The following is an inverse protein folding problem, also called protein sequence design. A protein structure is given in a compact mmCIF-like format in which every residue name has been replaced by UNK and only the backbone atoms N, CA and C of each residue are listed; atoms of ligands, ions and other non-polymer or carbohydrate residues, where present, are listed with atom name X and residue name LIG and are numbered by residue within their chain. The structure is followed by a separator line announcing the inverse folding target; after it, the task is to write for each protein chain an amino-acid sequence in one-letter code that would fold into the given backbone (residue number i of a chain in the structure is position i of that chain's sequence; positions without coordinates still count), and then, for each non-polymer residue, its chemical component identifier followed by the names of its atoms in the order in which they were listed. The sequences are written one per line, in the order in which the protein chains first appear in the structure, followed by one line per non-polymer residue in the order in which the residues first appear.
data_IF_346518016320
#
_entry.id   IF_346518016320
#
_cell.length_a   1.000
_cell.length_b   1.000
_cell.length_c   1.000
_cell.angle_alpha   90.00
_cell.angle_beta   90.00
_cell.angle_gamma   90.00
#
_symmetry.space_group_name_H-M   'P 1'
#
loop_
_entity.id
_entity.type
_entity.pdbx_description
1 polymer ?
#
# COMPACT_ATOMS: atom_id res chain seq x y z
N UNK A 1 14.47 -18.79 -6.84
CA UNK A 1 14.80 -17.92 -6.71
C UNK A 1 13.67 -16.58 -6.58
N UNK A 2 13.88 -15.95 -6.03
CA UNK A 2 12.54 -14.97 -5.95
C UNK A 2 12.97 -14.20 -6.90
N UNK A 3 12.11 -13.56 -7.78
CA UNK A 3 12.16 -12.34 -8.50
C UNK A 3 12.32 -10.92 -7.64
N UNK A 4 13.26 -10.06 -7.90
CA UNK A 4 13.12 -8.96 -7.29
C UNK A 4 12.38 -7.87 -7.41
N UNK A 5 11.55 -8.24 -8.88
CA UNK A 5 9.98 -7.20 -8.47
C UNK A 5 9.22 -7.35 -7.40
N UNK A 6 9.25 -8.82 -7.01
CA UNK A 6 8.01 -9.29 -6.24
C UNK A 6 8.64 -8.74 -4.91
N UNK A 7 10.04 -8.72 -4.78
CA UNK A 7 10.52 -8.61 -2.76
C UNK A 7 10.04 -6.82 -2.89
N UNK A 8 10.45 -6.13 -4.24
CA UNK A 8 10.11 -4.66 -3.94
C UNK A 8 9.03 -4.28 -3.63
N UNK A 9 8.16 -4.79 -4.52
CA UNK A 9 6.84 -4.35 -4.25
C UNK A 9 6.01 -4.87 -3.32
N UNK A 10 6.03 -6.10 -2.58
CA UNK A 10 5.78 -6.46 -1.54
C UNK A 10 6.43 -5.77 -0.39
N UNK A 11 7.55 -4.94 -0.02
CA UNK A 11 7.71 -4.24 0.64
C UNK A 11 7.26 -2.89 0.62
N UNK A 12 6.90 -2.49 -0.29
CA UNK A 12 6.60 -0.96 -1.11
C UNK A 12 5.20 -1.21 -0.09
N UNK A 13 4.43 -2.56 -0.57
CA UNK A 13 2.74 -2.73 -0.07
C UNK A 13 3.19 -2.21 1.29
N UNK A 14 3.81 -3.31 2.02
CA UNK A 14 3.99 -3.86 3.54
C UNK A 14 4.24 -1.61 4.04
N UNK A 15 5.12 -1.27 3.81
CA UNK A 15 5.09 0.03 3.99
C UNK A 15 4.07 0.96 3.96
N UNK A 16 3.11 0.99 2.68
CA UNK A 16 2.09 1.28 2.41
C UNK A 16 0.63 0.88 3.72
N UNK A 17 0.74 -0.03 3.77
CA UNK A 17 -0.32 -0.47 4.76
C UNK A 17 0.21 -0.56 6.04
N UNK A 18 1.13 0.01 6.73
CA UNK A 18 1.75 0.11 7.93
C UNK A 18 1.25 1.78 7.93
N UNK A 19 1.69 2.54 7.16
CA UNK A 19 1.43 4.15 7.04
C UNK A 19 -0.09 4.25 7.22
N UNK A 20 -0.20 3.15 6.37
CA UNK A 20 -2.51 3.50 6.66
C UNK A 20 -2.94 3.04 8.04
N UNK A 21 -2.47 1.92 8.59
CA UNK A 21 -2.91 1.49 9.89
C UNK A 21 -2.52 2.86 10.99
N UNK A 22 -1.22 3.23 10.57
CA UNK A 22 -0.95 4.44 11.68
C UNK A 22 -1.67 6.00 11.61
N UNK A 23 -1.98 6.07 10.37
CA UNK A 23 -2.99 7.25 9.83
C UNK A 23 -4.18 6.78 10.32
N UNK A 24 -4.99 5.83 10.64
CA UNK A 24 -5.99 5.70 10.61
C UNK A 24 -6.17 6.01 12.22
N UNK A 25 -4.89 5.47 13.02
CA UNK A 25 -5.13 5.36 14.39
C UNK A 25 -4.85 6.64 14.76
N UNK A 26 -4.84 7.54 13.95
CA UNK A 26 -4.22 8.93 14.16
C UNK A 26 -5.63 9.90 14.26
N UNK A 27 -6.41 8.98 13.11
CA UNK A 27 -7.73 9.92 12.81
C UNK A 27 -8.79 9.60 13.93
N UNK A 28 -8.73 8.36 14.23
CA UNK A 28 -9.39 8.14 15.48
C UNK A 28 -9.08 8.74 16.66
N UNK A 29 -8.12 9.17 17.10
CA UNK A 29 -7.94 10.05 18.54
C UNK A 29 -8.02 11.44 18.29
N UNK A 30 -7.97 12.20 16.77
CA UNK A 30 -7.39 13.50 16.67
C UNK A 30 -8.29 13.84 15.29
N UNK A 31 -9.14 12.95 14.71
CA UNK A 31 -10.57 13.30 13.44
C UNK A 31 -9.60 13.67 12.73
N UNK A 32 -10.27 13.97 11.47
CA UNK A 32 -9.69 14.28 10.46
C UNK A 32 -9.80 15.10 9.08
N UNK A 33 -8.83 15.84 9.30
CA UNK A 33 -8.46 17.15 8.14
C UNK A 33 -8.94 17.05 6.58
N UNK A 34 -9.15 17.74 6.09
CA UNK A 34 -8.91 17.59 4.56
C UNK A 34 -8.16 17.40 3.84
N UNK A 35 -6.76 17.48 4.55
CA UNK A 35 -5.47 17.14 3.67
C UNK A 35 -5.59 15.90 3.99
N UNK A 36 -5.39 15.86 5.61
CA UNK A 36 -5.31 13.92 5.38
C UNK A 36 -6.45 12.86 5.04
N UNK A 37 -7.63 13.10 4.44
CA UNK A 37 -8.32 13.15 3.41
C UNK A 37 -7.80 12.80 2.23
N UNK A 38 -7.31 13.53 1.57
CA UNK A 38 -6.63 13.67 0.14
C UNK A 38 -5.42 12.67 0.56
N UNK A 39 -4.48 12.98 1.08
CA UNK A 39 -3.32 11.76 1.26
C UNK A 39 -3.92 10.57 1.63
N UNK A 40 -4.80 9.89 2.23
CA UNK A 40 -5.62 8.58 2.27
C UNK A 40 -6.24 8.43 0.66
N UNK A 41 -6.86 9.37 -0.05
CA UNK A 41 -7.05 8.85 -0.94
C UNK A 41 -5.73 8.54 -1.92
N UNK A 42 -5.00 9.19 -1.83
CA UNK A 42 -3.66 9.49 -2.80
C UNK A 42 -2.78 8.14 -2.33
N UNK A 43 -3.12 7.51 -0.89
CA UNK A 43 -2.42 6.37 -0.43
C UNK A 43 -3.34 5.03 -0.79
N UNK A 44 -4.46 5.31 -0.71
CA UNK A 44 -4.94 4.11 -1.45
C UNK A 44 -5.20 3.53 -2.90
N UNK A 45 -5.37 4.66 -3.75
CA UNK A 45 -4.83 4.77 -4.68
C UNK A 45 -3.49 3.81 -4.93
N UNK A 46 -2.66 4.06 -4.40
CA UNK A 46 -1.32 3.73 -4.57
C UNK A 46 -1.05 1.70 -4.13
N UNK A 47 -2.31 2.23 -3.12
CA UNK A 47 -2.05 0.68 -2.40
C UNK A 47 -2.59 -0.38 -3.76
N UNK A 48 -3.70 -0.03 -4.18
CA UNK A 48 -4.66 -0.69 -5.52
C UNK A 48 -3.51 -0.72 -6.22
N UNK A 49 -2.70 -0.25 -6.98
CA UNK A 49 -1.45 -0.23 -7.93
C UNK A 49 -0.56 -0.95 -7.83
N UNK A 50 0.14 -0.93 -6.21
CA UNK A 50 1.01 -1.67 -5.85
C UNK A 50 0.44 -3.14 -5.87
N UNK A 51 -0.97 -2.97 -4.94
CA UNK A 51 -0.88 -4.75 -4.56
C UNK A 51 -1.74 -5.18 -6.67
N UNK A 52 -2.37 -4.55 -7.71
CA UNK A 52 -2.23 -4.93 -8.86
C UNK A 52 -0.87 -5.43 -9.65
N UNK A 53 0.30 -4.66 -9.31
CA UNK A 53 1.22 -5.08 -9.79
C UNK A 53 1.68 -6.27 -9.25
N UNK A 54 1.77 -6.37 -8.05
CA UNK A 54 2.51 -7.90 -7.05
C UNK A 54 1.42 -8.70 -7.30
N UNK A 55 0.23 -8.76 -7.42
CA UNK A 55 -0.37 -9.63 -7.96
C UNK A 55 -0.05 -10.44 -9.55
N UNK A 56 0.37 -9.86 -9.98
CA UNK A 56 0.54 -9.99 -11.96
C UNK A 56 1.91 -10.74 -11.64
N UNK A 57 2.91 -10.32 -10.68
CA UNK A 57 4.09 -10.60 -10.78
C UNK A 57 4.23 -11.75 -10.40
N UNK A 58 3.13 -12.26 -9.13
CA UNK A 58 3.10 -13.05 -8.60
C UNK A 58 2.34 -14.31 -9.39
N UNK A 59 1.60 -14.46 -10.24
CA UNK A 59 1.03 -14.83 -11.56
C UNK A 59 2.27 -14.96 -12.39
N UNK A 60 3.19 -14.37 -12.96
CA UNK A 60 4.17 -14.73 -13.49
C UNK A 60 5.06 -15.96 -12.84
N UNK A 61 5.37 -15.73 -11.54
CA UNK A 61 6.31 -17.23 -10.40
C UNK A 61 5.50 -18.30 -11.17
N UNK A 62 4.25 -18.03 -10.92
CA UNK A 62 3.46 -19.41 -10.73
C UNK A 62 3.22 -20.24 -11.96
N UNK A 63 3.71 -19.89 -12.96
CA UNK A 63 3.93 -20.62 -14.27
C UNK A 63 4.77 -22.34 -14.27
#
# INVERSE_FOLDING_TARGET
MEDPSVGKLRDELERLMREHIESMQRETFLGISPEDLQREKERMQRIREVSADFLEALKRLQR
#
